data_IF_687462378857
#
_entry.id   IF_687462378857
#
_cell.length_a   1.000
_cell.length_b   1.000
_cell.length_c   1.000
_cell.angle_alpha   90.00
_cell.angle_beta   90.00
_cell.angle_gamma   90.00
#
_symmetry.space_group_name_H-M   'P 1'
#
loop_
_entity.id
_entity.type
_entity.pdbx_description
1 polymer ?
#
# COMPACT_ATOMS: atom_id res chain seq x y z
N UNK A 1 -17.27 -0.87 0.45
CA UNK A 1 -16.35 -0.37 0.41
C UNK A 1 -15.34 -1.81 -0.37
N UNK A 2 -14.06 -1.07 -0.72
CA UNK A 2 -13.83 -2.21 -1.93
C UNK A 2 -12.75 -2.87 -1.69
N UNK A 3 -12.73 -3.57 0.12
CA UNK A 3 -11.52 -4.52 0.13
C UNK A 3 -12.17 -4.92 1.71
N UNK A 4 -13.86 -4.93 1.52
CA UNK A 4 -14.70 -5.37 3.14
C UNK A 4 -13.98 -6.83 3.57
N UNK A 5 -14.55 -7.94 2.56
CA UNK A 5 -13.87 -9.00 2.48
C UNK A 5 -12.86 -9.15 3.15
N UNK A 6 -11.73 -8.48 2.55
CA UNK A 6 -10.21 -8.71 3.00
C UNK A 6 -10.48 -8.38 4.45
N UNK A 7 -11.07 -7.27 4.91
CA UNK A 7 -10.88 -6.67 6.35
C UNK A 7 -11.27 -7.74 7.17
N UNK A 8 -12.39 -8.47 6.68
CA UNK A 8 -13.10 -9.59 7.73
C UNK A 8 -12.40 -10.72 7.21
N UNK A 9 -12.06 -11.09 6.46
CA UNK A 9 -10.47 -12.22 6.84
C UNK A 9 -9.84 -12.24 7.82
N UNK A 10 -9.04 -11.13 7.26
CA UNK A 10 -8.05 -10.43 8.75
C UNK A 10 -8.38 -10.30 10.16
N UNK A 11 -9.77 -10.22 10.04
CA UNK A 11 -10.20 -9.36 11.57
C UNK A 11 -10.64 -11.07 12.02
N UNK A 12 -11.34 -12.36 11.17
CA UNK A 12 -11.23 -13.62 11.69
C UNK A 12 -10.06 -14.57 11.80
N UNK A 13 -9.23 -14.31 11.34
CA UNK A 13 -7.57 -14.90 11.36
C UNK A 13 -6.71 -14.04 11.59
N UNK A 14 -6.52 -13.62 13.13
CA UNK A 14 -5.93 -12.50 13.49
C UNK A 14 -4.85 -13.01 13.71
N UNK A 15 -4.84 -14.33 14.65
CA UNK A 15 -3.33 -14.82 15.10
C UNK A 15 -2.76 -15.68 14.08
N UNK A 16 -3.44 -15.88 12.83
CA UNK A 16 -2.56 -16.83 11.94
C UNK A 16 -1.66 -15.75 10.97
N UNK A 17 -0.27 -16.14 10.40
CA UNK A 17 0.37 -15.80 9.52
C UNK A 17 -0.19 -15.40 7.80
N UNK A 18 0.43 -13.69 7.91
CA UNK A 18 -0.17 -13.43 6.75
C UNK A 18 0.46 -12.79 5.72
N UNK A 19 2.08 -11.94 6.25
CA UNK A 19 3.07 -11.93 5.82
C UNK A 19 4.61 -12.39 6.31
N UNK A 20 5.64 -13.24 5.47
CA UNK A 20 6.36 -13.31 5.56
C UNK A 20 7.55 -12.48 5.16
N UNK A 21 8.53 -12.05 5.72
CA UNK A 21 9.28 -10.82 5.25
C UNK A 21 10.87 -10.66 5.84
N UNK A 22 11.72 -10.93 4.95
CA UNK A 22 13.22 -10.93 5.78
C UNK A 22 13.09 -11.56 6.62
N UNK A 23 12.81 -13.09 6.58
CA UNK A 23 12.73 -13.91 7.48
C UNK A 23 11.87 -14.18 8.92
N UNK A 24 11.35 -12.92 8.76
CA UNK A 24 9.99 -12.24 10.00
C UNK A 24 8.45 -12.59 9.26
N UNK A 25 7.96 -13.31 10.53
CA UNK A 25 6.55 -13.28 10.33
C UNK A 25 5.74 -12.25 11.05
N UNK A 26 4.69 -11.96 9.56
CA UNK A 26 3.55 -10.39 10.24
C UNK A 26 1.90 -11.34 10.21
N UNK A 27 1.42 -11.40 11.25
CA UNK A 27 0.31 -11.86 11.42
C UNK A 27 -0.97 -11.28 10.59
N UNK A 28 -2.35 -11.47 10.19
CA UNK A 28 -3.55 -10.76 10.08
C UNK A 28 -3.79 -9.45 11.08
N UNK A 29 -3.46 -9.82 12.39
CA UNK A 29 -3.87 -9.00 13.05
C UNK A 29 -2.87 -7.69 13.05
N UNK A 30 -1.44 -7.73 12.97
CA UNK A 30 -0.44 -6.64 12.38
C UNK A 30 -1.00 -6.17 10.99
N UNK A 31 -1.22 -6.86 10.09
CA UNK A 31 -1.80 -6.42 8.70
C UNK A 31 -2.85 -5.38 8.64
N UNK A 32 -3.94 -6.00 9.85
CA UNK A 32 -5.29 -5.37 9.94
C UNK A 32 -4.84 -3.98 10.43
N UNK A 33 -3.93 -3.79 11.33
CA UNK A 33 -3.77 -2.77 12.01
C UNK A 33 -3.04 -1.62 11.29
N UNK A 34 -2.09 -2.22 10.82
CA UNK A 34 -1.62 -1.07 9.91
C UNK A 34 -1.81 -0.59 8.72
N UNK A 35 -2.90 -1.36 7.72
CA UNK A 35 -3.79 -0.99 7.26
C UNK A 35 -5.04 0.09 7.78
N UNK A 36 -5.56 -0.46 8.44
CA UNK A 36 -6.20 0.88 9.21
C UNK A 36 -5.51 2.47 9.70
N UNK A 37 -4.51 1.72 10.17
CA UNK A 37 -3.75 3.02 10.32
C UNK A 37 -3.21 3.89 8.96
N UNK A 38 -2.76 3.20 7.75
CA UNK A 38 -2.94 4.08 6.32
C UNK A 38 -4.16 4.39 6.27
N UNK A 39 -5.20 4.41 6.03
CA UNK A 39 -6.66 4.23 6.20
C UNK A 39 -6.60 5.76 6.76
N UNK A 40 -6.23 5.87 7.91
CA UNK A 40 -6.00 6.86 8.70
C UNK A 40 -5.18 8.35 8.28
N UNK A 41 -4.34 8.07 7.63
CA UNK A 41 -3.14 8.84 7.69
C UNK A 41 -3.49 9.45 6.13
N UNK A 42 -4.20 8.58 4.74
CA UNK A 42 -4.28 9.09 4.00
C UNK A 42 -5.41 10.05 3.97
N UNK A 43 -7.08 9.73 4.93
CA UNK A 43 -7.99 11.08 5.69
C UNK A 43 -6.86 12.11 5.64
N UNK A 44 -6.19 11.94 6.32
CA UNK A 44 -5.33 13.45 6.69
C UNK A 44 -4.26 13.74 5.64
N UNK A 45 -4.07 13.03 4.79
CA UNK A 45 -3.07 13.63 3.56
C UNK A 45 -3.78 14.45 2.73
N UNK A 46 -3.12 14.84 1.54
CA UNK A 46 -3.35 15.78 0.07
C UNK A 46 -4.28 14.60 -0.47
N UNK A 47 -3.48 13.49 -0.44
CA UNK A 47 -3.86 12.22 -1.70
C UNK A 47 -5.38 12.25 -1.37
N UNK A 48 -6.22 12.59 -2.32
CA UNK A 48 -7.90 12.91 -2.64
C UNK A 48 -8.02 11.42 -2.99
N UNK A 49 -9.68 11.10 -2.86
CA UNK A 49 -9.82 9.83 -3.55
C UNK A 49 -10.24 9.92 -4.74
N UNK A 50 -9.79 8.93 -5.66
CA UNK A 50 -9.87 9.03 -7.27
C UNK A 50 -8.32 9.23 -7.59
N UNK A 51 -7.31 9.84 -7.08
CA UNK A 51 -6.07 10.10 -7.45
C UNK A 51 -5.06 8.93 -8.04
N UNK A 52 -4.27 9.69 -8.83
CA UNK A 52 -3.93 8.74 -9.63
C UNK A 52 -2.47 8.45 -8.79
N UNK A 53 -2.53 7.50 -7.94
CA UNK A 53 -0.92 7.26 -7.13
C UNK A 53 -0.04 6.30 -7.28
N UNK A 54 1.28 6.77 -7.67
CA UNK A 54 2.38 5.90 -8.07
C UNK A 54 2.99 5.07 -6.43
N UNK A 55 2.88 4.06 -6.17
CA UNK A 55 2.86 3.40 -5.37
C UNK A 55 4.40 2.78 -5.44
N UNK A 56 5.11 3.33 -5.43
CA UNK A 56 6.84 2.91 -5.81
C UNK A 56 7.23 2.12 -4.66
N UNK A 57 7.34 0.65 -4.74
CA UNK A 57 7.71 -0.26 -3.93
C UNK A 57 7.71 -1.88 -4.47
N UNK A 58 8.58 -2.42 -3.48
CA UNK A 58 8.87 -3.71 -3.55
C UNK A 58 7.96 -4.08 -2.49
N UNK A 59 8.35 -5.84 -2.06
CA UNK A 59 7.54 -6.44 -1.44
C UNK A 59 7.58 -6.53 0.23
N UNK A 60 6.63 -5.46 0.63
CA UNK A 60 7.16 -5.39 2.14
C UNK A 60 5.96 -5.56 2.96
N UNK A 61 5.72 -5.08 4.21
CA UNK A 61 4.65 -5.67 4.93
C UNK A 61 3.63 -3.68 4.90
N UNK A 62 4.63 -2.61 4.86
CA UNK A 62 3.31 -1.58 4.38
C UNK A 62 3.51 -1.52 3.06
N UNK A 63 4.52 -2.08 1.99
CA UNK A 63 3.64 -2.50 0.71
C UNK A 63 2.22 -2.56 0.65
N UNK A 64 2.18 -4.18 0.76
CA UNK A 64 0.56 -4.79 1.17
C UNK A 64 -0.31 -3.92 1.89
N UNK A 65 -0.02 -3.31 3.25
CA UNK A 65 -0.95 -2.15 4.10
C UNK A 65 -1.14 -0.91 3.05
N UNK A 66 -0.81 -0.42 3.06
CA UNK A 66 -0.68 0.96 2.46
C UNK A 66 -1.80 0.24 0.40
N UNK A 67 -0.49 -0.60 -0.30
CA UNK A 67 -1.77 -1.34 -1.72
C UNK A 67 -3.07 -1.14 -1.19
N UNK A 68 -3.34 -2.00 -0.11
CA UNK A 68 -4.95 -2.25 -0.05
C UNK A 68 -5.51 -0.58 0.83
N UNK A 69 -5.05 0.36 1.84
CA UNK A 69 -5.52 1.06 1.73
C UNK A 69 -5.50 2.13 0.86
N UNK A 70 -5.21 2.22 -0.27
CA UNK A 70 -5.10 3.12 -1.16
C UNK A 70 -6.27 2.52 -1.89
N UNK A 71 -6.55 1.54 -2.48
CA UNK A 71 -7.69 0.86 -3.32
C UNK A 71 -9.12 0.99 -2.31
N UNK A 72 -8.87 0.88 -0.81
CA UNK A 72 -10.06 1.56 -0.01
C UNK A 72 -10.54 2.97 -0.28
N UNK A 73 -9.32 3.65 0.05
CA UNK A 73 -9.58 5.19 -0.40
C UNK A 73 -9.87 5.35 -1.50
N UNK A 74 -10.32 4.37 -2.41
CA UNK A 74 -10.53 4.74 -4.14
C UNK A 74 -9.76 5.46 -5.20
N UNK A 75 -8.10 5.22 -4.89
CA UNK A 75 -7.08 5.82 -5.57
C UNK A 75 -6.92 4.73 -6.76
N UNK A 76 -6.57 5.40 -7.91
CA UNK A 76 -5.82 4.52 -9.06
C UNK A 76 -4.36 4.31 -8.73
N UNK A 77 -4.34 2.94 -8.85
CA UNK A 77 -2.36 2.65 -8.16
C UNK A 77 -1.86 2.53 -9.35
N UNK A 78 -0.82 2.69 -9.34
CA UNK A 78 0.41 2.14 -9.86
C UNK A 78 1.41 1.79 -9.37
N UNK A 79 1.68 0.57 -9.56
CA UNK A 79 2.48 0.22 -8.64
C UNK A 79 3.97 -0.63 -9.21
N UNK A 80 4.90 0.38 -8.87
CA UNK A 80 6.43 0.38 -10.01
C UNK A 80 7.04 -0.18 -8.49
N UNK A 81 7.83 -1.35 -8.93
CA UNK A 81 9.41 -1.84 -8.46
C UNK A 81 10.22 -1.40 -8.65
N UNK A 82 11.49 -1.55 -8.10
CA UNK A 82 12.69 -1.32 -8.33
C UNK A 82 13.26 -1.10 -9.74
N UNK A 83 12.68 -2.62 -9.73
CA UNK A 83 13.29 -3.46 -11.15
C UNK A 83 13.57 -2.41 -12.36
N UNK A 84 12.39 -1.77 -12.20
CA UNK A 84 11.78 -0.90 -13.31
C UNK A 84 11.29 0.40 -13.28
N UNK A 85 12.56 1.25 -12.18
CA UNK A 85 12.28 2.19 -12.09
C UNK A 85 13.08 3.40 -13.40
N UNK A 86 13.70 2.88 -14.22
CA UNK A 86 14.26 3.83 -15.52
C UNK A 86 13.33 3.49 -16.45
N UNK A 87 12.01 3.42 -15.95
CA UNK A 87 10.73 3.50 -16.76
C UNK A 87 9.40 5.22 -15.93
N UNK A 88 10.25 4.97 -14.77
CA UNK A 88 9.20 5.79 -14.16
C UNK A 88 8.86 7.16 -14.39
N UNK A 89 9.29 7.85 -15.08
CA UNK A 89 9.03 8.84 -16.16
C UNK A 89 7.83 8.91 -17.24
N UNK A 90 8.60 8.00 -17.89
CA UNK A 90 7.32 7.37 -18.51
C UNK A 90 5.95 7.16 -18.28
N UNK A 91 5.89 5.99 -17.28
CA UNK A 91 4.61 5.34 -16.63
C UNK A 91 4.50 6.50 -15.54
N UNK A 92 4.68 7.56 -15.12
CA UNK A 92 3.75 8.82 -14.60
C UNK A 92 3.55 9.24 -15.52
N UNK A 93 4.20 9.78 -16.86
CA UNK A 93 3.07 10.71 -17.95
C UNK A 93 2.18 9.78 -18.73
N UNK A 94 1.96 8.52 -18.54
CA UNK A 94 0.93 7.63 -19.42
C UNK A 94 -0.12 7.55 -18.39
N UNK A 95 0.57 7.22 -16.68
CA UNK A 95 -0.81 7.17 -16.16
C UNK A 95 -1.23 8.51 -15.62
N UNK A 96 -0.61 9.37 -15.45
CA UNK A 96 -0.93 10.71 -15.41
C UNK A 96 -0.94 10.93 -13.73
N UNK A 97 0.07 10.83 -13.63
CA UNK A 97 0.46 10.25 -11.84
C UNK A 97 0.44 11.71 -11.09
N UNK A 98 -0.43 11.96 -9.99
CA UNK A 98 -0.76 12.54 -9.01
C UNK A 98 -0.34 12.67 -7.60
N UNK A 99 0.17 11.99 -7.10
CA UNK A 99 0.73 11.83 -5.58
C UNK A 99 1.54 10.15 -6.13
N UNK A 100 2.99 10.31 -5.25
CA UNK A 100 3.65 9.46 -5.87
C UNK A 100 3.92 8.86 -4.12
N UNK A 101 4.03 8.03 -3.86
CA UNK A 101 4.28 7.23 -2.71
C UNK A 101 5.09 6.41 -2.61
N UNK A 102 6.74 6.15 -1.77
CA UNK A 102 7.95 5.23 -1.77
C UNK A 102 7.71 4.79 -0.79
N UNK A 103 7.99 3.66 -0.69
CA UNK A 103 8.79 2.60 0.33
C UNK A 103 9.94 2.08 -0.39
N UNK A 104 11.04 2.36 1.23
CA UNK A 104 12.24 2.00 0.93
C UNK A 104 12.56 0.27 1.17
N UNK A 105 14.00 0.00 1.01
CA UNK A 105 14.18 -1.52 1.44
C UNK A 105 14.15 -1.80 2.90
N UNK A 106 13.72 -1.13 3.92
CA UNK A 106 13.76 -1.04 5.33
C UNK A 106 12.09 -0.67 5.75
N UNK A 107 11.31 -0.90 4.63
CA UNK A 107 10.05 -0.72 4.88
C UNK A 107 9.76 0.83 5.63
N UNK A 108 10.32 1.65 5.20
CA UNK A 108 10.29 3.12 5.52
C UNK A 108 9.30 4.14 4.59
N UNK A 109 8.28 4.41 4.80
CA UNK A 109 7.23 5.20 4.04
C UNK A 109 7.39 6.88 3.61
N UNK A 110 7.58 7.56 2.16
CA UNK A 110 7.75 8.65 1.90
C UNK A 110 6.68 9.22 1.13
N UNK A 111 6.29 10.67 1.38
CA UNK A 111 5.32 11.18 0.24
C UNK A 111 5.90 12.41 -0.29
#
# INVERSE_FOLDING_TARGET
MFTDFLSDIFSNNREKDAIIWQGRTYSYRFLLKTFREWMKQLAESSVSANDVVLLEADFSPNAVALLLALIEHSCIVVPLTASVKAKKEEFCEIAQVENIITIDQEDAVSF
#
